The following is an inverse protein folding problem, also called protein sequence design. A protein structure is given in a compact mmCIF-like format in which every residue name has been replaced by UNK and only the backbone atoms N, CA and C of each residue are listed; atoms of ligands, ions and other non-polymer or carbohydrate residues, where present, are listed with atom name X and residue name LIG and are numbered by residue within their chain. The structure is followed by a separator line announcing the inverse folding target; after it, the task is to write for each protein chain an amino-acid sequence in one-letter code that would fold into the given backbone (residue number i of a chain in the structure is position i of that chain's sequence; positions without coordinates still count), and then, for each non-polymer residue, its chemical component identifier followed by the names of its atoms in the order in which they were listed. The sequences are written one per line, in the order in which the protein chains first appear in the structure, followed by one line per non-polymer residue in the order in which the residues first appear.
data_IF_629594769038
#
_entry.id   IF_629594769038
#
_cell.length_a   1.000
_cell.length_b   1.000
_cell.length_c   1.000
_cell.angle_alpha   90.00
_cell.angle_beta   90.00
_cell.angle_gamma   90.00
#
_symmetry.space_group_name_H-M   'P 1'
#
loop_
_entity.id
_entity.type
_entity.pdbx_description
1 polymer ?
#
# COMPACT_ATOMS: atom_id res chain seq x y z
N UNK A 1 -20.60 6.62 4.24
CA UNK A 1 -19.39 6.67 3.79
C UNK A 1 -17.90 7.21 4.70
N UNK A 2 -17.16 5.95 4.80
CA UNK A 2 -16.11 6.40 5.50
C UNK A 2 -14.48 6.01 5.24
N UNK A 3 -13.77 7.35 5.61
CA UNK A 3 -12.27 7.45 4.58
C UNK A 3 -11.38 6.96 5.95
N UNK A 4 -10.26 5.95 5.17
CA UNK A 4 -9.72 5.17 5.88
C UNK A 4 -8.13 5.64 5.53
N UNK A 5 -7.46 5.66 6.63
CA UNK A 5 -5.63 5.93 6.18
C UNK A 5 -4.86 4.54 6.68
N UNK A 6 -4.25 3.72 5.72
CA UNK A 6 -3.91 2.65 6.24
C UNK A 6 -2.34 2.51 5.41
N UNK A 7 -1.71 2.47 6.23
CA UNK A 7 0.37 2.77 5.86
C UNK A 7 1.02 1.72 6.97
N UNK A 8 2.09 1.41 6.51
CA UNK A 8 3.56 1.13 7.10
C UNK A 8 4.26 2.56 7.18
N UNK A 9 4.30 2.46 8.19
CA UNK A 9 5.36 3.68 9.06
C UNK A 9 6.17 3.13 9.75
N UNK A 10 7.65 3.90 9.49
CA UNK A 10 8.91 3.43 10.16
C UNK A 10 8.52 4.49 11.76
N UNK A 11 9.43 4.07 12.43
CA UNK A 11 8.76 4.07 14.24
C UNK A 11 8.71 5.46 14.25
N UNK A 12 9.74 6.63 13.64
CA UNK A 12 9.62 8.00 13.72
C UNK A 12 8.81 8.84 12.83
N UNK A 13 7.53 7.68 12.01
CA UNK A 13 6.95 8.06 11.61
C UNK A 13 7.13 8.76 9.89
N UNK A 14 7.63 7.83 9.25
CA UNK A 14 7.90 8.40 8.34
C UNK A 14 7.41 6.84 6.91
N UNK A 15 7.40 7.41 5.69
CA UNK A 15 6.50 6.44 5.27
C UNK A 15 8.10 5.89 3.98
N UNK A 16 8.68 6.72 3.55
CA UNK A 16 10.34 6.27 2.40
C UNK A 16 11.17 6.79 3.32
N UNK A 17 12.14 6.39 2.63
CA UNK A 17 13.63 7.13 3.12
C UNK A 17 13.88 8.40 2.44
N UNK A 18 15.41 8.97 2.71
CA UNK A 18 15.32 10.50 2.31
C UNK A 18 15.15 9.99 0.98
N UNK A 19 15.70 8.87 0.41
CA UNK A 19 15.68 9.11 -1.38
C UNK A 19 14.87 8.29 -1.95
N UNK A 20 13.29 8.57 -1.35
CA UNK A 20 12.09 8.02 -1.43
C UNK A 20 12.35 6.30 -1.87
N UNK A 21 13.15 5.85 -1.15
CA UNK A 21 13.25 4.25 -1.09
C UNK A 21 12.37 3.69 -0.47
N UNK A 22 11.66 2.51 -0.41
CA UNK A 22 11.22 1.40 0.48
C UNK A 22 12.03 0.39 1.22
N UNK A 23 13.18 0.24 0.93
CA UNK A 23 14.21 -0.91 1.38
C UNK A 23 13.99 -1.55 2.90
N UNK A 24 13.77 -0.84 3.47
CA UNK A 24 13.50 -0.68 4.79
C UNK A 24 12.29 -1.68 5.33
N UNK A 25 11.33 -1.54 4.15
CA UNK A 25 10.11 -1.77 4.86
C UNK A 25 9.96 -3.72 4.01
N UNK A 26 10.98 -3.90 3.12
CA UNK A 26 10.96 -5.47 2.74
C UNK A 26 12.23 -5.99 3.55
N UNK A 27 12.84 -5.40 4.47
CA UNK A 27 13.61 -6.12 5.69
C UNK A 27 12.89 -6.63 6.58
N UNK A 28 11.54 -6.47 7.20
CA UNK A 28 10.62 -6.77 8.27
C UNK A 28 9.50 -7.42 7.68
N UNK A 29 9.28 -8.44 8.29
CA UNK A 29 7.74 -9.49 8.23
C UNK A 29 7.66 -9.80 6.47
N UNK A 30 6.43 -10.78 6.58
CA UNK A 30 5.56 -10.95 5.23
C UNK A 30 4.37 -10.18 5.93
N UNK A 31 4.27 -9.76 3.82
CA UNK A 31 2.51 -9.56 4.12
C UNK A 31 1.30 -10.76 5.04
N UNK A 32 1.86 -11.90 4.09
CA UNK A 32 0.64 -12.71 5.23
C UNK A 32 0.79 -12.98 6.66
N UNK A 33 1.93 -12.13 7.52
CA UNK A 33 1.85 -11.84 8.69
C UNK A 33 0.51 -10.56 9.00
N UNK A 34 0.44 -10.29 8.12
CA UNK A 34 -0.87 -8.93 8.11
C UNK A 34 -2.43 -8.99 8.63
N UNK A 35 -3.20 -8.20 8.61
CA UNK A 35 -4.61 -8.00 8.15
C UNK A 35 -4.40 -7.88 6.65
N UNK A 36 -3.44 -7.17 5.84
CA UNK A 36 -3.49 -6.54 4.58
C UNK A 36 -4.74 -6.97 3.98
N UNK A 37 -4.93 -8.20 3.40
CA UNK A 37 -6.00 -8.78 2.58
C UNK A 37 -7.64 -8.63 3.14
N UNK A 38 -7.46 -8.90 4.74
CA UNK A 38 -8.97 -9.03 5.32
C UNK A 38 -9.40 -6.77 5.28
N UNK A 39 -8.46 -6.23 5.17
CA UNK A 39 -8.81 -5.09 5.36
C UNK A 39 -8.86 -4.31 3.74
N UNK A 40 -8.56 -4.82 2.74
CA UNK A 40 -8.34 -4.16 1.48
C UNK A 40 -10.00 -4.28 1.46
N UNK A 41 -10.52 -6.47 1.66
CA UNK A 41 -11.60 -6.69 0.94
C UNK A 41 -12.90 -5.98 1.55
N UNK A 42 -13.05 -4.77 2.49
CA UNK A 42 -13.54 -4.10 2.91
C UNK A 42 -13.74 -2.88 2.10
N UNK A 43 -12.95 -2.61 0.92
CA UNK A 43 -12.90 -1.65 0.46
C UNK A 43 -13.64 -1.21 -0.60
N UNK A 44 -14.61 -0.59 -1.22
CA UNK A 44 -14.84 -0.10 -2.49
C UNK A 44 -14.35 0.42 -3.64
N UNK A 45 -13.44 1.46 -2.99
CA UNK A 45 -12.40 2.40 -3.92
C UNK A 45 -10.71 2.51 -2.97
N UNK A 46 -10.26 2.89 -3.76
CA UNK A 46 -8.66 3.08 -3.71
C UNK A 46 -8.12 4.38 -4.10
N UNK A 47 -7.68 5.02 -3.00
CA UNK A 47 -7.12 6.25 -3.41
C UNK A 47 -5.75 6.70 -3.41
N UNK A 48 -5.03 7.33 -3.90
CA UNK A 48 -3.05 7.45 -3.63
C UNK A 48 -3.35 8.70 -4.64
N UNK A 49 -1.85 9.27 -3.93
CA UNK A 49 -1.46 10.28 -5.03
C UNK A 49 -0.50 9.88 -5.89
N UNK A 50 0.13 10.59 -6.64
CA UNK A 50 0.42 10.51 -7.95
C UNK A 50 1.99 9.80 -7.86
N UNK A 51 2.73 10.22 -6.76
CA UNK A 51 4.02 9.63 -6.29
C UNK A 51 3.90 7.95 -5.55
N UNK A 52 3.27 7.60 -4.92
CA UNK A 52 2.59 6.54 -4.65
C UNK A 52 2.39 5.67 -5.62
N UNK A 53 0.70 6.16 -6.63
CA UNK A 53 1.46 5.48 -8.17
C UNK A 53 2.47 5.13 -8.97
N UNK A 54 3.47 5.98 -9.20
CA UNK A 54 4.34 6.45 -9.98
C UNK A 54 5.54 5.34 -9.17
N UNK A 55 5.63 4.94 -8.16
CA UNK A 55 5.82 4.09 -7.23
C UNK A 55 5.81 2.32 -7.45
N UNK A 56 4.46 2.07 -7.78
CA UNK A 56 4.11 0.95 -8.30
C UNK A 56 3.56 0.52 -9.65
N UNK A 57 3.89 1.53 -10.54
CA UNK A 57 2.62 1.19 -11.33
C UNK A 57 3.51 0.30 -12.59
N UNK A 58 4.86 0.04 -11.99
CA UNK A 58 5.60 -1.23 -12.63
C UNK A 58 5.54 -2.25 -12.58
N UNK A 59 4.72 -2.67 -11.00
CA UNK A 59 4.74 -3.70 -10.45
C UNK A 59 3.76 -4.57 -11.60
N UNK A 60 4.23 -5.94 -11.38
CA UNK A 60 3.72 -6.58 -12.48
C UNK A 60 2.15 -7.68 -11.90
N UNK A 61 1.25 -7.77 -12.45
CA UNK A 61 -0.03 -8.35 -12.03
C UNK A 61 -0.17 -6.75 -11.34
N UNK A 62 -0.38 -6.01 -11.23
CA UNK A 62 -1.23 -4.65 -10.18
C UNK A 62 -2.39 -4.31 -10.04
N UNK A 63 -3.32 -4.92 -11.46
CA UNK A 63 -4.54 -4.72 -11.86
C UNK A 63 -4.80 -6.02 -10.93
N UNK A 64 -4.87 -7.00 -10.03
CA UNK A 64 -5.14 -8.29 -9.27
C UNK A 64 -5.03 -7.43 -8.48
N UNK A 65 -4.52 -6.99 -7.83
CA UNK A 65 -4.44 -5.89 -6.02
C UNK A 65 -5.60 -5.32 -6.16
N UNK A 66 -6.40 -5.06 -7.14
CA UNK A 66 -7.40 -4.19 -7.03
C UNK A 66 -8.79 -5.09 -7.94
N UNK A 67 -8.86 -5.72 -7.80
CA UNK A 67 -9.89 -6.61 -8.83
C UNK A 67 -11.09 -6.36 -8.16
N UNK A 68 -11.18 -6.17 -6.85
CA UNK A 68 -12.40 -5.99 -6.42
C UNK A 68 -13.30 -4.09 -6.54
N UNK A 69 -12.01 -3.32 -6.89
CA UNK A 69 -12.28 -2.00 -6.66
C UNK A 69 -13.19 -1.75 -8.23
N UNK A 70 -14.49 -1.15 -8.24
CA UNK A 70 -15.19 -0.50 -9.23
C UNK A 70 -14.57 0.97 -9.25
N UNK A 71 -13.78 1.11 -10.71
CA UNK A 71 -13.20 2.59 -11.06
C UNK A 71 -14.73 2.89 -11.92
#
# INVERSE_FOLDING_TARGET
MTLFFYACVSLDGYLADKNHGLQWLHQIGSVEETSYAAFYDQMDILLMGRKTYDAIKDVEDLASFYGQTKN
#
